data_IF_035513604170
#
_entry.id   IF_035513604170
#
_cell.length_a   1.000
_cell.length_b   1.000
_cell.length_c   1.000
_cell.angle_alpha   90.00
_cell.angle_beta   90.00
_cell.angle_gamma   90.00
#
_symmetry.space_group_name_H-M   'P 1'
#
loop_
_entity.id
_entity.type
_entity.pdbx_description
1 polymer ?
#
# COMPACT_ATOMS: atom_id res chain seq x y z
N UNK A 1 1.72 -4.45 15.36
CA UNK A 1 2.92 -3.21 14.97
C UNK A 1 2.43 -1.79 15.37
N UNK A 2 2.97 -0.95 15.50
CA UNK A 2 2.58 0.17 15.42
C UNK A 2 2.87 1.26 14.16
N UNK A 3 2.03 1.70 13.68
CA UNK A 3 2.05 2.66 12.32
C UNK A 3 1.30 3.90 12.39
N UNK A 4 1.54 4.79 12.17
CA UNK A 4 1.33 6.29 11.78
C UNK A 4 1.51 6.70 10.83
N UNK A 5 0.34 7.55 10.70
CA UNK A 5 0.03 8.37 9.52
C UNK A 5 1.07 9.56 9.56
N UNK A 6 1.94 9.60 8.24
CA UNK A 6 2.83 10.36 8.00
C UNK A 6 2.17 11.31 6.95
N UNK A 7 2.38 12.60 6.54
CA UNK A 7 2.34 13.45 5.81
C UNK A 7 2.94 13.38 4.81
N UNK A 8 3.22 13.12 3.33
CA UNK A 8 4.34 13.10 2.48
C UNK A 8 3.20 13.79 1.10
N UNK A 9 4.59 14.18 0.72
CA UNK A 9 3.92 15.43 -0.73
C UNK A 9 3.28 14.49 -1.89
N UNK A 10 2.10 14.51 -2.25
CA UNK A 10 1.54 13.99 -3.75
C UNK A 10 2.22 13.74 -4.62
N UNK A 11 2.92 15.02 -5.17
CA UNK A 11 3.47 15.51 -6.28
C UNK A 11 4.61 14.94 -6.48
N UNK A 12 6.03 15.00 -5.35
CA UNK A 12 6.99 14.21 -5.21
C UNK A 12 6.72 12.70 -5.02
N UNK A 13 5.56 12.32 -4.61
CA UNK A 13 5.13 10.47 -4.56
C UNK A 13 4.87 10.61 -6.03
N UNK A 14 4.39 10.93 -6.65
CA UNK A 14 3.68 10.48 -7.82
C UNK A 14 5.26 10.60 -8.65
N UNK A 15 6.48 11.48 -8.81
CA UNK A 15 7.32 12.38 -9.37
C UNK A 15 8.05 10.82 -9.75
N UNK A 16 8.60 10.63 -8.02
CA UNK A 16 9.47 9.17 -7.46
C UNK A 16 8.80 8.29 -8.66
N UNK A 17 7.46 7.36 -8.02
CA UNK A 17 6.86 6.55 -8.07
C UNK A 17 7.10 6.60 -10.02
N UNK A 18 6.68 7.15 -11.11
CA UNK A 18 6.46 7.25 -12.54
C UNK A 18 8.12 6.80 -12.83
N UNK A 19 9.22 7.83 -12.32
CA UNK A 19 10.75 7.48 -12.66
C UNK A 19 11.06 6.40 -12.40
N UNK A 20 10.76 5.30 -11.09
CA UNK A 20 10.83 3.98 -10.37
C UNK A 20 10.11 3.16 -11.66
N UNK A 21 8.94 2.94 -11.97
CA UNK A 21 8.24 2.67 -12.95
C UNK A 21 8.76 2.33 -13.76
N UNK A 22 9.60 3.90 -14.59
CA UNK A 22 10.11 3.65 -15.71
C UNK A 22 11.72 3.21 -16.00
N UNK A 23 12.17 3.56 -14.86
CA UNK A 23 13.44 2.54 -14.87
C UNK A 23 13.47 1.28 -14.88
N UNK A 24 12.29 0.70 -13.97
CA UNK A 24 12.09 -0.69 -13.87
C UNK A 24 12.17 -1.46 -15.12
N UNK A 25 10.83 -0.64 -15.70
CA UNK A 25 10.59 -1.11 -17.53
C UNK A 25 11.55 -1.24 -18.29
N UNK A 26 12.65 -0.07 -18.51
CA UNK A 26 13.31 -0.12 -18.98
C UNK A 26 14.57 -0.60 -18.75
N UNK A 27 14.71 -1.28 -17.64
CA UNK A 27 15.64 -2.60 -17.06
C UNK A 27 15.60 -3.86 -17.54
N UNK A 28 14.20 -3.92 -16.83
CA UNK A 28 13.44 -5.41 -17.56
C UNK A 28 13.85 -5.29 -18.87
N UNK A 29 13.87 -4.79 -19.96
CA UNK A 29 14.00 -4.62 -21.15
C UNK A 29 14.83 -5.48 -21.54
N UNK A 30 16.11 -4.33 -21.17
CA UNK A 30 17.55 -4.23 -21.11
C UNK A 30 18.12 -5.50 -20.98
N UNK A 31 17.80 -6.03 -19.84
CA UNK A 31 18.28 -7.50 -19.07
C UNK A 31 18.15 -8.51 -19.89
N UNK A 32 16.40 -8.85 -20.18
CA UNK A 32 15.58 -9.58 -21.12
C UNK A 32 16.20 -9.73 -22.39
N UNK A 33 16.41 -8.62 -23.16
CA UNK A 33 17.17 -8.13 -24.57
C UNK A 33 18.59 -9.06 -24.30
N UNK A 34 19.43 -8.36 -23.21
CA UNK A 34 20.54 -9.34 -22.90
C UNK A 34 20.88 -10.55 -22.78
N UNK A 35 20.08 -10.61 -22.19
CA UNK A 35 20.38 -12.27 -21.55
C UNK A 35 19.63 -13.45 -23.01
N UNK A 36 18.70 -12.95 -23.23
CA UNK A 36 18.31 -13.51 -24.87
C UNK A 36 19.44 -13.65 -25.34
N UNK A 37 19.50 -12.62 -25.93
CA UNK A 37 20.49 -12.30 -26.46
C UNK A 37 22.01 -13.18 -26.46
N UNK A 38 22.38 -12.95 -25.07
CA UNK A 38 23.53 -14.51 -24.86
C UNK A 38 23.08 -15.61 -24.86
N UNK A 39 21.66 -16.25 -24.17
CA UNK A 39 21.25 -17.40 -25.23
C UNK A 39 21.09 -17.76 -26.08
N UNK A 40 20.79 -17.22 -26.88
CA UNK A 40 20.75 -17.74 -28.33
C UNK A 40 21.62 -17.49 -29.37
N UNK A 41 22.55 -16.45 -29.42
CA UNK A 41 24.12 -16.55 -29.90
C UNK A 41 25.00 -17.96 -29.14
N UNK A 42 24.73 -18.47 -27.86
CA UNK A 42 25.63 -19.66 -27.49
C UNK A 42 24.78 -20.41 -27.29
N UNK A 43 23.69 -20.68 -27.85
CA UNK A 43 23.03 -22.07 -28.05
C UNK A 43 22.17 -22.42 -28.74
N UNK A 44 21.68 -21.09 -29.89
CA UNK A 44 20.84 -21.16 -31.12
C UNK A 44 19.75 -20.27 -31.02
N UNK A 45 19.59 -19.79 -31.93
CA UNK A 45 17.57 -19.64 -31.72
C UNK A 45 16.61 -20.49 -31.81
N UNK A 46 16.24 -20.11 -30.02
CA UNK A 46 15.05 -20.78 -30.45
C UNK A 46 13.98 -20.04 -29.40
N UNK A 47 12.92 -20.05 -30.02
CA UNK A 47 11.66 -19.13 -28.97
C UNK A 47 11.75 -19.50 -27.16
N UNK A 48 12.14 -20.50 -26.93
CA UNK A 48 12.48 -21.12 -25.75
C UNK A 48 13.20 -20.72 -24.93
N UNK A 49 15.30 -20.17 -25.50
CA UNK A 49 15.74 -19.76 -25.18
C UNK A 49 15.91 -18.21 -25.45
N UNK A 50 14.48 -17.66 -26.22
CA UNK A 50 14.12 -16.05 -26.09
C UNK A 50 13.63 -15.92 -24.19
N UNK A 51 12.62 -17.10 -24.27
CA UNK A 51 11.46 -16.79 -22.95
C UNK A 51 12.23 -17.03 -21.68
N UNK A 52 13.23 -17.96 -21.57
CA UNK A 52 14.61 -17.87 -20.66
C UNK A 52 15.14 -16.96 -20.52
N UNK A 53 15.69 -16.23 -21.27
CA UNK A 53 16.21 -14.92 -21.25
C UNK A 53 15.26 -13.91 -20.48
N UNK A 54 14.14 -13.48 -21.25
CA UNK A 54 13.55 -12.88 -20.19
C UNK A 54 13.42 -13.20 -18.91
N UNK A 55 12.97 -14.31 -18.61
CA UNK A 55 12.72 -15.18 -17.24
C UNK A 55 14.08 -14.76 -16.52
N UNK A 56 14.91 -14.52 -16.93
CA UNK A 56 16.64 -14.49 -16.20
C UNK A 56 16.37 -12.79 -16.05
N UNK A 57 16.14 -11.96 -16.98
CA UNK A 57 16.06 -10.87 -16.94
C UNK A 57 15.17 -10.35 -15.50
N UNK A 58 13.68 -10.78 -15.50
CA UNK A 58 13.03 -10.27 -14.63
C UNK A 58 13.53 -10.76 -12.75
N UNK A 59 14.11 -11.78 -12.81
CA UNK A 59 14.91 -12.32 -12.02
C UNK A 59 15.86 -11.28 -11.27
N UNK A 60 16.86 -10.86 -12.78
CA UNK A 60 17.60 -10.11 -12.07
C UNK A 60 17.23 -8.71 -11.69
N UNK A 61 16.12 -8.22 -12.49
CA UNK A 61 15.81 -6.83 -12.09
C UNK A 61 14.62 -7.15 -10.85
N UNK A 62 14.18 -8.50 -10.56
CA UNK A 62 13.58 -7.93 -9.28
C UNK A 62 14.97 -8.21 -8.07
N UNK A 63 16.10 -8.83 -8.32
CA UNK A 63 17.18 -8.65 -7.25
C UNK A 63 17.95 -7.35 -7.05
N UNK A 64 18.33 -6.46 -8.09
CA UNK A 64 18.67 -5.36 -8.08
C UNK A 64 17.49 -4.19 -7.54
N UNK A 65 16.39 -4.33 -7.42
CA UNK A 65 15.16 -3.87 -6.80
C UNK A 65 15.04 -4.13 -5.61
N UNK A 66 14.86 -4.85 -4.84
CA UNK A 66 15.33 -5.70 -3.44
C UNK A 66 16.14 -5.20 -2.72
N UNK A 67 17.54 -5.20 -3.53
CA UNK A 67 18.85 -3.75 -3.02
C UNK A 67 18.30 -2.82 -2.82
N UNK A 68 17.70 -2.18 -4.25
CA UNK A 68 17.37 -0.40 -3.92
C UNK A 68 16.76 -0.12 -3.34
N UNK A 69 15.48 -0.73 -2.82
CA UNK A 69 14.31 -0.56 -2.11
C UNK A 69 14.36 0.00 -0.44
N UNK A 70 16.19 -0.67 -0.04
CA UNK A 70 16.66 0.22 0.95
C UNK A 70 16.90 1.01 1.39
N UNK A 71 17.42 2.07 -0.07
CA UNK A 71 17.87 3.04 0.15
C UNK A 71 16.86 4.40 0.13
N UNK A 72 17.14 5.49 0.84
CA UNK A 72 16.52 6.58 1.20
C UNK A 72 15.45 7.36 0.47
N UNK A 73 15.72 7.11 -1.51
CA UNK A 73 14.85 7.63 -1.82
C UNK A 73 13.49 6.83 -2.07
N UNK A 74 13.56 5.73 -2.27
CA UNK A 74 12.16 5.44 -1.77
C UNK A 74 11.53 4.89 -0.36
N UNK A 75 11.72 5.71 0.78
CA UNK A 75 10.83 6.10 1.92
C UNK A 75 9.09 6.23 1.66
N UNK A 76 9.15 7.11 0.52
CA UNK A 76 7.44 7.32 0.37
C UNK A 76 6.93 6.75 -0.17
N UNK A 77 7.82 5.89 -1.28
CA UNK A 77 6.85 4.38 -1.98
C UNK A 77 6.55 3.55 -0.54
N UNK A 78 7.01 3.02 0.16
CA UNK A 78 7.36 2.47 1.15
C UNK A 78 7.00 2.65 2.35
N UNK A 79 6.62 3.87 2.59
CA UNK A 79 4.90 4.62 3.03
C UNK A 79 4.19 4.05 2.74
N UNK A 80 3.92 4.42 1.20
CA UNK A 80 2.37 4.06 0.57
C UNK A 80 2.45 2.41 0.63
N UNK A 81 3.28 2.03 0.20
CA UNK A 81 3.16 0.18 0.50
C UNK A 81 2.85 0.29 1.75
N UNK A 82 3.08 0.43 2.60
CA UNK A 82 3.08 0.05 4.40
C UNK A 82 1.34 0.36 4.54
N UNK A 83 1.26 1.55 4.30
CA UNK A 83 -0.26 2.25 4.30
C UNK A 83 -0.91 1.34 3.93
N UNK A 84 -0.98 0.84 2.39
CA UNK A 84 -1.88 0.29 1.59
C UNK A 84 -2.00 -1.26 2.55
N UNK A 85 -0.68 -1.58 3.05
CA UNK A 85 -0.51 -3.12 3.88
C UNK A 85 -1.56 -3.24 4.96
N UNK A 86 -1.63 -2.02 5.79
CA UNK A 86 -2.48 -1.93 7.13
C UNK A 86 -3.68 -1.51 6.82
N UNK A 87 -3.68 -0.74 5.60
CA UNK A 87 -5.34 -0.74 5.54
C UNK A 87 -6.30 -1.98 4.66
N UNK A 88 -5.08 -2.87 4.09
CA UNK A 88 -5.92 -3.92 3.78
C UNK A 88 -6.32 -4.58 4.73
N UNK A 89 -4.83 -5.02 6.06
CA UNK A 89 -5.38 -5.35 6.79
C UNK A 89 -6.54 -5.29 7.63
N UNK A 90 -6.94 -3.62 8.20
CA UNK A 90 -8.04 -3.15 8.60
C UNK A 90 -9.33 -3.37 7.86
N UNK A 91 -8.91 -3.53 6.40
CA UNK A 91 -10.69 -3.76 5.57
C UNK A 91 -10.68 -5.20 5.95
N UNK A 92 -10.18 -6.39 6.64
CA UNK A 92 -10.70 -7.64 6.68
C UNK A 92 -11.43 -7.78 7.92
N UNK A 93 -11.12 -7.12 8.29
CA UNK A 93 -12.09 -7.04 10.09
C UNK A 93 -13.37 -6.19 9.90
N UNK A 94 -13.38 -5.13 8.74
CA UNK A 94 -14.72 -4.02 9.04
C UNK A 94 -15.91 -4.48 9.56
N UNK A 95 -16.22 -5.57 9.41
CA UNK A 95 -17.33 -5.99 9.61
C UNK A 95 -17.63 -6.43 11.56
N UNK A 96 -16.22 -6.84 11.66
CA UNK A 96 -16.63 -6.80 13.28
C UNK A 96 -16.30 -6.05 13.79
N UNK A 97 -15.39 -4.57 13.31
CA UNK A 97 -15.64 -3.18 13.84
C UNK A 97 -16.34 -2.38 13.64
N UNK A 98 -17.23 -2.57 12.42
CA UNK A 98 -18.43 -2.11 12.89
C UNK A 98 -19.50 -2.52 13.84
N UNK A 99 -19.52 -3.52 14.15
CA UNK A 99 -20.22 -3.72 15.33
C UNK A 99 -19.83 -3.54 16.84
N UNK A 100 -18.60 -3.56 16.87
CA UNK A 100 -18.20 -3.49 17.91
C UNK A 100 -18.20 -1.90 18.60
N UNK A 101 -18.11 -1.37 17.10
CA UNK A 101 -18.57 0.72 17.04
C UNK A 101 -19.62 0.75 17.77
N UNK A 102 -20.70 -0.47 17.30
CA UNK A 102 -22.05 -0.17 17.77
C UNK A 102 -22.29 -0.44 19.82
N UNK A 103 -20.94 -1.09 20.13
CA UNK A 103 -20.92 -1.12 21.34
C UNK A 103 -19.81 -0.13 21.99
N UNK A 104 -19.81 0.58 21.22
CA UNK A 104 -18.85 1.91 21.61
C UNK A 104 -17.20 1.66 21.90
N UNK A 105 -17.04 0.70 21.56
CA UNK A 105 -15.41 0.34 21.29
C UNK A 105 -15.12 1.23 20.94
N UNK A 106 -13.94 1.73 22.06
CA UNK A 106 -12.87 3.12 21.69
C UNK A 106 -11.65 2.48 20.72
N UNK A 107 -11.35 1.33 20.61
CA UNK A 107 -10.05 0.47 19.87
C UNK A 107 -10.74 0.50 18.24
N UNK A 108 -12.07 0.40 18.31
CA UNK A 108 -12.67 -0.23 17.27
C UNK A 108 -12.82 1.18 16.33
N UNK A 109 -13.34 2.21 17.04
CA UNK A 109 -13.34 3.76 16.62
C UNK A 109 -12.05 4.09 15.81
N UNK A 110 -11.19 3.40 17.08
CA UNK A 110 -9.63 4.28 16.38
C UNK A 110 -9.19 3.59 15.33
N UNK A 111 -9.27 2.32 15.23
CA UNK A 111 -8.92 1.69 13.87
C UNK A 111 -10.20 1.97 12.49
N UNK A 112 -11.26 2.37 12.66
CA UNK A 112 -12.25 2.68 11.75
C UNK A 112 -11.93 4.08 11.20
N UNK A 113 -11.64 4.65 12.21
CA UNK A 113 -11.18 6.63 12.05
C UNK A 113 -9.59 6.35 10.79
N UNK A 114 -8.76 5.83 11.62
CA UNK A 114 -7.62 5.43 10.96
C UNK A 114 -8.21 4.95 9.37
N UNK A 115 -8.96 3.96 9.42
CA UNK A 115 -8.99 3.47 8.30
C UNK A 115 -9.46 4.92 7.20
N UNK A 116 -10.42 5.18 7.50
CA UNK A 116 -10.78 6.32 6.76
C UNK A 116 -9.83 7.22 6.14
N UNK A 117 -9.25 7.67 7.52
CA UNK A 117 -8.05 8.76 7.18
C UNK A 117 -7.01 8.06 6.26
N UNK A 118 -6.70 6.94 6.42
CA UNK A 118 -5.56 6.50 5.51
C UNK A 118 -6.46 6.31 3.98
N UNK A 119 -7.37 5.43 3.58
CA UNK A 119 -8.19 5.80 2.36
C UNK A 119 -8.16 7.07 1.47
N UNK A 120 -8.45 7.99 2.76
CA UNK A 120 -8.49 9.56 2.21
C UNK A 120 -7.03 9.80 1.86
N UNK A 121 -5.85 9.72 2.53
CA UNK A 121 -4.75 10.24 2.04
C UNK A 121 -4.29 9.39 0.86
N UNK A 122 -4.91 7.92 0.82
CA UNK A 122 -3.94 7.07 -0.20
C UNK A 122 -4.35 7.67 -1.48
N UNK A 123 -6.15 7.85 -1.80
CA UNK A 123 -6.45 8.12 -2.70
C UNK A 123 -5.81 10.04 -3.07
N UNK A 124 -5.82 10.58 -2.28
CA UNK A 124 -4.89 11.79 -2.24
C UNK A 124 -3.74 11.31 -3.24
N UNK A 125 -2.64 10.65 -2.51
CA UNK A 125 -1.33 10.21 -2.93
C UNK A 125 -1.14 9.54 -4.25
N UNK A 126 -2.24 9.45 -4.78
CA UNK A 126 -2.47 8.51 -6.11
C UNK A 126 -3.48 9.13 -7.06
N UNK A 127 -3.25 10.57 -6.70
CA UNK A 127 -4.32 11.52 -7.45
C UNK A 127 -5.06 11.58 -8.14
N UNK A 128 -6.11 10.39 -7.05
CA UNK A 128 -7.40 10.38 -7.30
C UNK A 128 -8.43 11.14 -6.22
N UNK A 129 -9.40 11.42 -6.71
CA UNK A 129 -10.52 11.66 -5.65
C UNK A 129 -11.39 10.24 -4.50
N UNK A 130 -11.27 10.32 -3.49
CA UNK A 130 -11.81 9.36 -2.97
C UNK A 130 -13.41 9.00 -3.66
N UNK A 131 -13.34 7.76 -3.76
CA UNK A 131 -14.44 7.63 -3.98
C UNK A 131 -15.54 7.34 -2.64
N UNK A 132 -16.27 8.33 -2.41
CA UNK A 132 -16.89 8.21 -0.97
C UNK A 132 -18.20 8.09 -1.44
N UNK A 133 -18.63 6.89 -2.01
CA UNK A 133 -20.07 6.50 -1.99
C UNK A 133 -20.67 6.98 -0.68
N UNK A 134 -21.97 7.40 -0.43
CA UNK A 134 -22.93 7.98 0.36
C UNK A 134 -23.08 6.70 1.46
N UNK A 135 -22.43 5.20 1.42
CA UNK A 135 -22.36 4.78 2.75
C UNK A 135 -21.04 4.65 3.37
N UNK A 136 -19.82 5.03 2.78
CA UNK A 136 -19.10 5.50 3.52
C UNK A 136 -18.73 6.76 4.31
N UNK A 137 -19.12 8.18 3.16
CA UNK A 137 -19.88 9.28 4.09
C UNK A 137 -20.43 9.10 5.54
N UNK A 138 -21.48 8.27 5.13
CA UNK A 138 -22.34 8.23 6.42
C UNK A 138 -21.92 7.21 7.73
N UNK A 139 -21.12 6.63 7.53
CA UNK A 139 -20.33 5.77 8.15
C UNK A 139 -19.15 6.45 8.95
N UNK A 140 -18.41 7.10 7.88
CA UNK A 140 -17.44 8.03 8.53
C UNK A 140 -18.06 9.56 9.46
N UNK A 141 -19.26 9.51 9.11
CA UNK A 141 -20.03 10.47 10.07
C UNK A 141 -20.20 10.16 11.29
N UNK A 142 -20.74 8.82 11.19
CA UNK A 142 -21.73 7.99 12.63
C UNK A 142 -19.92 7.88 13.49
N UNK A 143 -19.02 7.36 13.08
CA UNK A 143 -17.89 7.41 13.73
C UNK A 143 -17.52 8.55 14.50
N UNK A 144 -17.51 9.82 13.39
CA UNK A 144 -16.64 10.88 14.08
C UNK A 144 -17.95 11.19 15.04
N UNK A 145 -19.47 11.22 15.09
CA UNK A 145 -20.44 11.49 16.01
C UNK A 145 -19.91 11.26 17.55
N UNK A 146 -19.62 9.56 17.29
CA UNK A 146 -19.70 8.61 18.32
C UNK A 146 -18.13 8.90 19.27
N UNK A 147 -17.14 9.41 18.48
CA UNK A 147 -16.32 9.69 19.17
C UNK A 147 -16.08 11.25 19.56
N UNK A 148 -16.68 12.05 19.37
CA UNK A 148 -16.91 12.93 19.71
C UNK A 148 -18.17 13.13 20.91
N UNK A 149 -18.92 12.11 21.03
CA UNK A 149 -20.15 12.15 22.23
C UNK A 149 -18.83 11.17 23.47
N UNK A 150 -17.91 10.43 23.01
CA UNK A 150 -16.58 9.80 24.01
C UNK A 150 -15.58 10.85 24.31
N UNK A 151 -15.48 11.97 24.02
CA UNK A 151 -14.66 13.10 24.13
C UNK A 151 -13.80 12.57 23.90
N UNK A 152 -13.06 11.62 21.91
CA UNK A 152 -11.82 10.80 21.66
C UNK A 152 -11.38 12.35 20.59
N UNK A 153 -10.17 12.18 20.40
CA UNK A 153 -10.10 13.03 19.27
C UNK A 153 -10.45 12.42 17.81
N UNK A 154 -10.61 13.63 17.24
CA UNK A 154 -11.73 13.33 15.85
C UNK A 154 -10.71 12.75 14.82
N UNK A 155 -9.34 12.79 14.95
CA UNK A 155 -8.05 11.90 14.43
C UNK A 155 -7.57 11.11 15.07
N UNK A 156 -6.79 9.82 14.14
CA UNK A 156 -6.28 8.90 14.82
C UNK A 156 -4.93 9.06 13.74
N UNK A 157 -4.16 9.54 14.96
CA UNK A 157 -2.42 9.87 14.37
C UNK A 157 -1.67 8.15 14.24
N UNK A 158 -2.07 7.58 15.20
CA UNK A 158 -1.09 6.16 14.94
C UNK A 158 -2.24 5.66 15.02
N UNK A 159 -2.05 3.91 15.05
CA UNK A 159 -2.78 2.81 15.45
C UNK A 159 -1.68 1.39 15.58
N UNK A 160 -2.08 0.60 16.69
CA UNK A 160 -1.40 -0.68 16.47
C UNK A 160 -2.22 -1.65 15.45
N UNK A 161 -1.83 -1.87 14.37
CA UNK A 161 -2.45 -3.31 14.19
C UNK A 161 -2.30 -4.58 15.03
N UNK A 162 -1.63 -4.82 15.87
CA UNK A 162 -2.27 -6.26 16.88
C UNK A 162 -3.29 -5.45 17.30
N UNK A 163 -3.91 -4.25 17.45
CA UNK A 163 -5.16 -4.62 18.24
C UNK A 163 -6.21 -5.22 17.66
N UNK A 164 -6.08 -5.22 15.93
CA UNK A 164 -6.57 -6.49 15.28
C UNK A 164 -7.00 -7.70 15.43
N UNK A 165 -6.26 -8.54 16.42
CA UNK A 165 -6.44 -9.70 17.15
C UNK A 165 -7.58 -9.65 17.99
N UNK A 166 -7.82 -8.56 19.13
CA UNK A 166 -9.23 -8.75 19.73
C UNK A 166 -10.22 -8.86 18.95
N UNK A 167 -10.18 -8.54 17.31
CA UNK A 167 -11.43 -8.72 16.80
C UNK A 167 -11.72 -10.19 15.78
N UNK A 168 -10.36 -10.64 16.18
CA UNK A 168 -10.33 -11.73 15.30
C UNK A 168 -10.92 -12.60 15.91
N UNK A 169 -12.19 -13.24 14.76
CA UNK A 169 -13.30 -13.91 15.03
C UNK A 169 -12.67 -15.24 15.63
N UNK A 170 -13.44 -15.73 17.29
CA UNK A 170 -13.95 -16.75 17.41
C UNK A 170 -14.89 -17.12 16.48
#
# INVERSE_FOLDING_TARGET
>A
MVFALEDHDPETYRRKARMISFAMAGQLIIFGLLFSMLLTTTFGSSLWLNALGVLLGLLATSALFAVLRERPWMTEVRYVWQLKHHLSQVSGYLSQLRKAVEENNRTALDLLTFYHQGMAQLAELNGRTTDDDSERLAEKMQVKIKREALGLPPQVERIDTHDLQAFKRG
#
